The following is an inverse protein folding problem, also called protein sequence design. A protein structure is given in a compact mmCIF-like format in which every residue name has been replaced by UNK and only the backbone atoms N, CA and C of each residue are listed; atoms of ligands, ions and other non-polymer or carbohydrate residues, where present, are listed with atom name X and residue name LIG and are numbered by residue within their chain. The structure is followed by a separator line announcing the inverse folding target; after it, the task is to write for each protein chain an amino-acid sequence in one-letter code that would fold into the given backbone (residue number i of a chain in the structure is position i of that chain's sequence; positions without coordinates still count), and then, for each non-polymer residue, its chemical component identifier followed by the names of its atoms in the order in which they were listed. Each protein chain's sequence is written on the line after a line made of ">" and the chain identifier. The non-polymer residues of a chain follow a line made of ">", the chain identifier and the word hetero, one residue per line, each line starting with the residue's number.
data_IF_792819148692
#
_entry.id   IF_792819148692
#
_cell.length_a   1.000
_cell.length_b   1.000
_cell.length_c   1.000
_cell.angle_alpha   90.00
_cell.angle_beta   90.00
_cell.angle_gamma   90.00
#
_symmetry.space_group_name_H-M   'P 1'
#
loop_
_entity.id
_entity.type
_entity.pdbx_description
1 polymer ?
#
# COMPACT_ATOMS: atom_id res chain seq x y z
N UNK A 1 19.03 62.82 56.29
CA UNK A 1 17.77 61.89 55.85
C UNK A 1 17.86 61.37 54.42
N UNK A 2 18.07 60.60 53.40
CA UNK A 2 17.49 59.91 52.61
C UNK A 2 17.29 60.97 51.12
N UNK A 3 18.08 60.84 50.42
CA UNK A 3 17.55 59.68 49.17
C UNK A 3 18.49 59.53 48.38
N UNK A 4 19.23 58.59 47.99
CA UNK A 4 19.61 58.18 46.93
C UNK A 4 19.01 58.05 45.56
N UNK A 5 19.80 58.91 44.44
CA UNK A 5 19.39 58.04 42.98
C UNK A 5 20.78 57.96 41.90
N UNK A 6 20.82 57.01 41.74
CA UNK A 6 22.08 56.28 40.96
C UNK A 6 22.26 57.09 39.16
N UNK A 7 22.64 57.24 38.63
CA UNK A 7 23.15 57.51 37.40
C UNK A 7 21.94 56.42 36.18
N UNK A 8 21.69 56.83 34.94
CA UNK A 8 20.97 55.84 34.23
C UNK A 8 21.89 54.72 33.64
N UNK A 9 21.55 53.65 33.63
CA UNK A 9 22.69 52.38 32.77
C UNK A 9 21.74 52.45 31.54
N UNK A 10 23.45 52.58 30.78
CA UNK A 10 23.52 52.83 29.58
C UNK A 10 22.34 51.33 29.03
N UNK A 11 21.94 51.76 27.60
CA UNK A 11 21.39 50.76 27.40
C UNK A 11 22.06 49.87 26.25
N UNK A 12 22.79 49.06 26.74
CA UNK A 12 23.61 48.14 25.88
C UNK A 12 22.48 46.89 25.35
N UNK A 13 21.57 46.97 24.05
CA UNK A 13 20.93 45.71 23.55
C UNK A 13 22.06 44.69 23.41
N UNK A 14 22.35 43.58 24.14
CA UNK A 14 23.01 42.57 23.40
C UNK A 14 21.87 42.03 22.97
N UNK A 15 21.60 42.08 21.19
CA UNK A 15 21.32 41.05 20.19
C UNK A 15 21.65 39.86 20.88
N UNK A 16 21.81 38.69 21.51
CA UNK A 16 21.57 37.44 21.85
C UNK A 16 20.81 36.92 20.79
N UNK A 17 21.72 36.49 19.43
CA UNK A 17 21.53 36.07 18.33
C UNK A 17 21.01 34.19 18.85
N UNK A 18 19.78 34.16 19.63
CA UNK A 18 19.46 32.76 19.76
C UNK A 18 19.30 31.99 18.68
N UNK A 19 20.45 31.52 18.45
CA UNK A 19 20.57 30.01 17.36
C UNK A 19 19.51 29.28 17.90
N UNK A 20 17.96 29.66 17.49
CA UNK A 20 16.92 28.43 17.77
C UNK A 20 17.92 27.94 16.51
N UNK A 21 18.63 27.02 17.39
CA UNK A 21 18.92 25.47 16.93
C UNK A 21 17.08 24.46 16.34
N UNK A 22 16.85 25.29 15.23
CA UNK A 22 16.01 23.52 14.67
C UNK A 22 16.73 22.57 14.56
N UNK A 23 16.41 22.01 16.08
CA UNK A 23 16.26 20.87 16.49
C UNK A 23 15.34 20.15 15.68
N UNK A 24 15.22 19.88 14.32
CA UNK A 24 14.50 19.00 13.74
C UNK A 24 13.47 18.24 14.52
N UNK A 25 12.14 18.88 14.61
CA UNK A 25 10.84 17.87 15.04
C UNK A 25 11.32 16.13 14.59
N UNK A 26 11.12 15.63 15.79
CA UNK A 26 11.11 13.88 15.60
C UNK A 26 10.76 13.70 14.25
N UNK A 27 11.06 13.29 13.39
CA UNK A 27 10.35 13.25 11.76
C UNK A 27 9.85 11.61 12.62
N UNK A 28 8.59 11.50 12.30
CA UNK A 28 7.56 10.10 12.50
C UNK A 28 8.28 9.37 11.42
N UNK A 29 8.62 8.32 12.84
CA UNK A 29 9.28 6.99 12.48
C UNK A 29 8.26 5.68 11.96
N UNK A 30 8.58 5.16 10.22
CA UNK A 30 7.72 4.82 9.39
C UNK A 30 6.82 3.67 9.45
N UNK A 31 5.28 3.43 9.03
CA UNK A 31 4.41 2.31 9.76
C UNK A 31 4.29 1.69 8.89
N UNK A 32 3.72 -0.06 7.71
CA UNK A 32 4.00 -0.66 7.28
C UNK A 32 4.74 -1.54 5.88
N UNK A 33 4.56 -2.50 5.74
CA UNK A 33 5.04 -3.04 4.67
C UNK A 33 4.01 -4.34 3.88
N UNK A 34 3.88 -5.00 2.72
CA UNK A 34 3.23 -5.35 2.24
C UNK A 34 4.24 -7.07 1.29
N UNK A 35 3.50 -7.79 0.27
CA UNK A 35 4.22 -8.62 0.11
C UNK A 35 5.79 -8.30 -0.23
N UNK A 36 6.39 -9.34 -0.36
CA UNK A 36 7.63 -8.91 -0.75
C UNK A 36 7.70 -8.13 -2.39
N UNK A 37 8.13 -7.23 -2.54
CA UNK A 37 8.50 -6.56 -3.78
C UNK A 37 8.33 -7.25 -4.99
N UNK A 38 9.27 -7.96 -4.86
CA UNK A 38 8.68 -9.70 -6.17
C UNK A 38 7.49 -9.91 -6.54
N UNK A 39 6.98 -10.14 -5.28
CA UNK A 39 5.60 -11.00 -5.44
C UNK A 39 4.44 -10.14 -5.55
N UNK A 40 4.27 -8.90 -5.73
CA UNK A 40 3.50 -7.58 -5.87
C UNK A 40 3.90 -7.67 -7.38
N UNK A 41 5.05 -7.55 -7.74
CA UNK A 41 4.91 -7.34 -9.21
C UNK A 41 4.39 -8.70 -10.02
N UNK A 42 4.55 -9.62 -9.59
CA UNK A 42 4.18 -11.14 -10.14
C UNK A 42 2.88 -11.32 -9.97
N UNK A 43 2.25 -10.92 -8.94
CA UNK A 43 0.77 -11.40 -8.80
C UNK A 43 -0.21 -9.89 -9.61
N UNK A 44 0.43 -8.29 -9.87
CA UNK A 44 -0.18 -7.77 -10.31
C UNK A 44 0.37 -7.87 -12.53
N UNK A 45 1.64 -8.10 -12.44
CA UNK A 45 1.40 -8.63 -13.90
C UNK A 45 0.57 -10.34 -14.38
N UNK A 46 0.35 -10.79 -13.47
CA UNK A 46 -0.45 -11.97 -14.01
C UNK A 46 -2.10 -11.39 -13.63
N UNK A 47 -2.03 -10.68 -12.60
CA UNK A 47 -3.46 -10.10 -12.88
C UNK A 47 -3.97 -9.04 -14.52
N UNK A 48 -3.21 -8.67 -14.98
CA UNK A 48 -3.21 -7.77 -15.80
C UNK A 48 -3.19 -8.34 -17.17
N UNK A 49 -4.15 -8.27 -18.17
CA UNK A 49 -4.30 -9.76 -19.46
C UNK A 49 -2.98 -7.91 -19.85
N UNK A 50 -2.31 -9.42 -20.92
CA UNK A 50 -1.27 -8.55 -21.42
C UNK A 50 -1.85 -7.68 -22.97
N UNK A 51 -3.07 -8.66 -23.58
CA UNK A 51 -3.85 -7.97 -24.96
C UNK A 51 -4.25 -6.75 -24.65
N UNK A 52 -4.64 -5.97 -23.32
CA UNK A 52 -5.38 -5.05 -22.83
C UNK A 52 -4.67 -3.95 -21.80
N UNK A 53 -3.59 -4.38 -21.47
CA UNK A 53 -2.22 -3.33 -20.64
C UNK A 53 -1.34 -3.82 -21.46
N UNK A 54 -0.51 -2.45 -21.60
CA UNK A 54 0.81 -2.39 -22.33
C UNK A 54 1.76 -2.90 -21.35
N UNK A 55 3.04 -2.83 -22.00
CA UNK A 55 4.09 -2.89 -21.04
C UNK A 55 4.55 -1.63 -20.36
N UNK A 56 4.45 -0.89 -21.06
CA UNK A 56 4.70 0.25 -20.47
C UNK A 56 3.91 0.80 -19.55
N UNK A 57 2.05 0.47 -19.47
CA UNK A 57 1.41 0.60 -18.48
C UNK A 57 1.53 -0.17 -17.40
N UNK A 58 1.79 -1.56 -18.02
CA UNK A 58 2.51 -2.55 -16.15
C UNK A 58 3.42 -1.99 -15.68
N UNK A 59 4.31 -1.26 -15.84
CA UNK A 59 5.50 -0.90 -15.56
C UNK A 59 5.32 0.38 -14.48
N UNK A 60 4.26 1.00 -15.39
CA UNK A 60 3.80 2.35 -14.03
C UNK A 60 2.84 2.46 -13.22
N UNK A 61 2.07 1.00 -13.53
CA UNK A 61 1.45 0.65 -12.38
C UNK A 61 2.37 -0.26 -11.49
N UNK A 62 3.00 -0.56 -11.75
CA UNK A 62 3.95 -1.26 -10.99
C UNK A 62 4.80 -0.03 -9.80
N UNK A 63 5.25 0.46 -10.56
CA UNK A 63 6.67 1.59 -10.03
C UNK A 63 6.14 3.09 -11.18
N UNK A 64 5.15 3.75 -10.48
CA UNK A 64 4.82 5.20 -11.23
C UNK A 64 5.62 6.32 -9.96
N UNK A 65 5.08 7.12 -10.54
CA UNK A 65 5.35 7.99 -9.59
C UNK A 65 4.15 8.77 -8.54
N UNK A 66 4.89 9.32 -7.61
CA UNK A 66 3.88 9.66 -6.18
C UNK A 66 2.95 11.29 -6.98
N UNK A 67 2.08 11.34 -6.10
CA UNK A 67 1.21 10.34 -5.32
C UNK A 67 0.87 8.63 -4.78
N UNK A 68 1.05 8.30 -6.30
CA UNK A 68 0.68 7.01 -6.61
C UNK A 68 2.22 6.17 -6.84
N UNK A 69 2.61 5.27 -5.92
CA UNK A 69 3.83 4.58 -5.36
C UNK A 69 3.62 3.18 -6.35
N UNK A 70 2.66 3.23 -7.01
CA UNK A 70 2.58 1.98 -7.82
C UNK A 70 2.72 0.71 -7.02
N UNK A 71 2.22 -0.64 -7.46
CA UNK A 71 1.46 -2.06 -6.67
C UNK A 71 2.99 -2.43 -5.79
N UNK A 72 4.24 -2.20 -6.13
CA UNK A 72 5.69 -2.28 -5.93
C UNK A 72 5.92 -1.36 -4.81
N UNK A 73 6.17 -0.06 -5.79
CA UNK A 73 6.81 1.34 -4.92
C UNK A 73 5.75 1.85 -4.02
N UNK A 74 4.44 1.43 -3.62
CA UNK A 74 3.43 1.28 -1.98
C UNK A 74 4.43 0.92 -0.93
N UNK A 75 5.26 -0.17 -0.91
CA UNK A 75 5.86 -0.60 -0.17
C UNK A 75 6.86 0.52 0.04
N UNK A 76 7.61 1.25 -0.17
CA UNK A 76 8.07 2.06 0.24
C UNK A 76 7.86 3.68 1.03
N UNK A 77 6.39 3.44 0.83
CA UNK A 77 5.33 4.23 1.59
C UNK A 77 4.81 3.37 3.07
N UNK A 78 6.15 2.89 3.67
CA UNK A 78 5.47 2.31 4.69
C UNK A 78 4.43 2.97 5.31
N UNK A 79 5.09 4.46 5.96
CA UNK A 79 4.26 5.29 6.76
C UNK A 79 2.82 5.98 6.48
N UNK A 80 2.49 5.16 5.35
CA UNK A 80 1.56 6.18 4.77
C UNK A 80 0.17 4.58 4.75
N UNK A 81 -0.49 4.40 6.27
CA UNK A 81 -1.48 3.88 6.94
C UNK A 81 -2.22 3.35 5.81
N UNK A 82 -2.90 4.37 5.19
CA UNK A 82 -4.29 4.11 4.22
C UNK A 82 -3.50 3.30 3.17
N UNK A 83 -2.45 3.10 2.60
CA UNK A 83 -2.14 1.99 1.47
C UNK A 83 -2.43 0.79 2.02
N UNK A 84 -1.82 0.30 3.04
CA UNK A 84 -1.52 -0.91 3.62
C UNK A 84 -2.72 -1.18 4.23
N UNK A 85 -2.82 -2.91 4.38
CA UNK A 85 -4.22 -3.46 5.15
C UNK A 85 -3.72 -3.89 6.44
N UNK A 86 -2.34 -3.64 7.15
CA UNK A 86 -2.28 -4.09 8.60
C UNK A 86 -2.96 -3.82 9.55
N UNK A 87 -3.21 -4.17 10.98
CA UNK A 87 -3.47 -3.39 12.20
C UNK A 87 -5.00 -2.86 12.02
N UNK A 88 -5.93 -3.98 11.33
CA UNK A 88 -7.13 -3.50 11.43
C UNK A 88 -7.68 -4.89 12.22
N UNK A 89 -8.64 -4.72 13.32
CA UNK A 89 -9.01 -5.61 14.82
C UNK A 89 -10.33 -6.53 14.32
N UNK A 90 -10.94 -5.82 13.33
CA UNK A 90 -12.30 -6.09 12.27
C UNK A 90 -12.88 -6.03 11.25
N UNK A 91 -13.72 -6.47 10.65
CA UNK A 91 -14.34 -5.77 9.24
C UNK A 91 -14.58 -4.58 9.17
N UNK A 92 -14.98 -3.76 10.18
CA UNK A 92 -14.87 -2.60 9.97
C UNK A 92 -14.07 -1.43 9.94
N UNK A 93 -12.53 -2.03 10.29
CA UNK A 93 -11.51 -1.17 10.19
C UNK A 93 -10.91 -1.88 8.93
N UNK A 94 -10.77 -3.14 8.64
CA UNK A 94 -10.89 -2.94 7.34
C UNK A 94 -11.35 -2.27 6.20
N UNK A 95 -12.66 -2.06 6.12
CA UNK A 95 -13.59 -1.70 5.41
C UNK A 95 -13.21 -0.05 5.34
N UNK A 96 -12.71 0.66 6.29
CA UNK A 96 -12.27 1.87 6.79
C UNK A 96 -10.77 1.67 5.92
N UNK A 97 -9.71 1.30 6.21
CA UNK A 97 -8.79 1.63 5.53
C UNK A 97 -8.91 1.23 4.27
N UNK A 98 -9.66 0.42 3.25
CA UNK A 98 -9.71 0.01 1.88
C UNK A 98 -10.96 1.19 1.42
N UNK A 99 -11.56 2.00 2.50
CA UNK A 99 -12.13 3.15 2.12
C UNK A 99 -11.12 4.57 1.76
N UNK A 100 -10.02 4.52 2.32
CA UNK A 100 -9.04 5.72 2.57
C UNK A 100 -8.31 5.21 1.25
N UNK A 101 -8.32 4.03 1.46
CA UNK A 101 -7.20 4.04 -0.03
C UNK A 101 -8.18 3.97 -1.07
N UNK A 102 -9.28 4.16 -1.56
CA UNK A 102 -10.15 4.07 -2.73
C UNK A 102 -10.21 6.11 -2.34
N UNK A 103 -10.62 6.86 -1.45
CA UNK A 103 -10.95 7.96 -1.60
C UNK A 103 -9.41 8.68 -1.77
N UNK A 104 -8.32 8.24 -1.62
CA UNK A 104 -6.84 8.96 -1.65
C UNK A 104 -6.49 8.91 -3.08
N UNK A 105 -7.20 7.65 -4.18
CA UNK A 105 -6.62 7.41 -5.42
C UNK A 105 -7.36 7.10 -6.08
N UNK A 106 -8.52 7.18 -6.31
CA UNK A 106 -9.43 6.93 -7.00
C UNK A 106 -9.91 8.28 -7.76
N UNK A 107 -9.86 9.27 -7.16
CA UNK A 107 -9.59 10.43 -7.94
C UNK A 107 -8.67 11.15 -8.81
N UNK A 108 -7.23 10.39 -8.37
CA UNK A 108 -6.34 10.35 -9.05
C UNK A 108 -6.44 9.99 -10.12
N UNK A 109 -6.86 8.54 -10.40
CA UNK A 109 -6.94 7.99 -11.60
C UNK A 109 -8.29 8.62 -12.58
N UNK A 110 -8.98 9.13 -11.48
CA UNK A 110 -9.88 10.13 -12.79
C UNK A 110 -9.12 11.03 -13.24
N UNK A 111 -8.73 11.97 -12.29
CA UNK A 111 -8.48 13.17 -13.16
C UNK A 111 -6.88 12.97 -13.93
N UNK A 112 -6.35 12.16 -13.39
CA UNK A 112 -5.11 12.00 -14.55
C UNK A 112 -5.77 11.13 -15.78
N UNK A 113 -6.65 10.32 -15.76
CA UNK A 113 -6.85 9.86 -17.31
C UNK A 113 -8.03 10.59 -18.50
N UNK A 114 -8.16 11.75 -17.86
CA UNK A 114 -9.00 12.80 -18.73
C UNK A 114 -7.93 13.05 -19.31
N UNK A 115 -8.46 13.08 -21.11
CA UNK A 115 -7.75 13.04 -22.50
C UNK A 115 -7.86 14.51 -22.50
N UNK A 116 -6.63 15.38 -22.61
CA UNK A 116 -6.52 16.91 -23.43
C UNK A 116 -6.13 16.54 -24.97
N UNK A 117 -7.02 16.01 -26.20
CA UNK A 117 -6.37 15.27 -27.38
C UNK A 117 -6.57 14.68 -27.34
N UNK A 118 -5.39 13.77 -27.91
CA UNK A 118 -4.61 12.43 -27.60
C UNK A 118 -3.77 12.21 -26.14
N UNK A 119 -3.66 12.86 -25.03
CA UNK A 119 -2.72 12.70 -24.38
C UNK A 119 -3.50 12.73 -23.45
N UNK A 120 -2.83 12.11 -21.98
CA UNK A 120 -3.76 12.46 -20.33
C UNK A 120 -3.11 13.51 -20.07
N UNK A 121 -3.70 14.13 -18.79
CA UNK A 121 -3.81 15.18 -18.12
C UNK A 121 -2.61 14.48 -16.74
N UNK A 122 -2.42 13.28 -16.78
CA UNK A 122 -1.28 12.73 -15.70
C UNK A 122 -1.62 11.08 -16.01
N UNK A 123 -1.50 10.39 -17.00
CA UNK A 123 -1.49 9.03 -17.26
C UNK A 123 -0.29 8.45 -16.31
N UNK A 124 0.62 8.73 -15.81
CA UNK A 124 1.39 7.95 -14.77
C UNK A 124 1.21 8.53 -13.96
N UNK A 125 0.78 8.84 -13.09
CA UNK A 125 -0.07 9.38 -12.39
C UNK A 125 -1.27 8.44 -11.49
N UNK A 126 -1.98 8.49 -12.69
CA UNK A 126 -3.49 7.38 -12.67
C UNK A 126 -3.10 5.96 -12.60
N UNK A 127 -2.17 5.94 -13.74
CA UNK A 127 -1.41 4.37 -13.48
C UNK A 127 -0.97 4.11 -12.22
N UNK A 128 -0.33 4.65 -11.91
CA UNK A 128 0.53 4.50 -10.29
C UNK A 128 -0.30 4.56 -9.21
N UNK A 129 -1.19 5.29 -9.30
CA UNK A 129 -2.71 5.25 -8.59
C UNK A 129 -3.16 4.06 -8.51
N UNK A 130 -3.71 3.85 -9.57
CA UNK A 130 -4.16 2.03 -9.99
C UNK A 130 -3.58 1.27 -8.69
N UNK A 131 -1.92 1.26 -9.51
CA UNK A 131 -1.27 0.02 -8.74
C UNK A 131 -1.15 0.54 -6.94
N UNK A 132 -1.61 1.90 -6.84
CA UNK A 132 -1.86 1.48 -4.89
C UNK A 132 -2.93 0.96 -4.52
N UNK A 133 -4.33 1.11 -5.47
CA UNK A 133 -4.96 0.51 -5.28
C UNK A 133 -5.22 -1.16 -5.22
N UNK A 134 -4.08 -1.80 -6.02
CA UNK A 134 -3.92 -3.48 -6.12
C UNK A 134 -2.74 -3.47 -5.33
N UNK A 135 -2.18 -2.59 -4.52
CA UNK A 135 -1.17 -3.09 -3.90
C UNK A 135 -2.37 -3.71 -2.08
N UNK A 136 -3.02 -2.39 -2.13
CA UNK A 136 -3.84 -2.37 -0.87
C UNK A 136 -4.77 -3.76 -1.25
N UNK A 137 -5.50 -4.02 -2.49
CA UNK A 137 -5.99 -5.43 -2.80
C UNK A 137 -5.12 -6.68 -2.09
N UNK A 138 -4.05 -6.44 -3.01
CA UNK A 138 -3.18 -8.12 -3.00
C UNK A 138 -2.63 -7.99 -1.24
N UNK A 139 -2.59 -6.77 -0.49
CA UNK A 139 -2.25 -6.81 1.25
C UNK A 139 -3.49 -7.42 2.09
N UNK A 140 -4.87 -7.13 1.19
CA UNK A 140 -5.75 -7.87 1.89
C UNK A 140 -5.81 -10.11 1.97
N UNK A 141 -5.20 -10.41 1.10
CA UNK A 141 -5.05 -11.64 1.18
C UNK A 141 -3.86 -12.03 1.77
N UNK A 142 -2.17 -11.46 1.75
CA UNK A 142 -1.41 -11.44 2.78
C UNK A 142 -1.23 -11.24 3.81
N UNK A 143 -2.28 -10.75 4.59
CA UNK A 143 -2.46 -9.59 5.97
C UNK A 143 -3.79 -9.70 6.93
N UNK A 144 -4.76 -10.52 6.06
CA UNK A 144 -5.41 -11.11 7.11
C UNK A 144 -5.78 -12.54 7.20
N UNK A 145 -6.36 -12.89 8.18
CA UNK A 145 -6.69 -14.41 8.16
C UNK A 145 -7.82 -14.60 6.93
N UNK A 146 -8.36 -14.27 6.19
CA UNK A 146 -9.18 -14.76 4.99
C UNK A 146 -9.00 -16.20 4.34
N UNK A 147 -7.55 -16.30 3.71
CA UNK A 147 -6.78 -17.17 3.34
C UNK A 147 -7.06 -18.31 3.96
N UNK A 148 -6.86 -17.96 5.71
CA UNK A 148 -6.85 -19.01 6.67
C UNK A 148 -8.35 -19.55 6.93
N UNK A 149 -8.80 -18.39 6.98
CA UNK A 149 -10.13 -19.43 6.98
C UNK A 149 -10.85 -20.07 5.91
N UNK A 150 -10.54 -19.43 4.67
CA UNK A 150 -11.01 -20.44 3.39
C UNK A 150 -10.41 -21.76 3.38
N UNK A 151 -9.04 -21.86 3.95
CA UNK A 151 -8.30 -23.08 4.49
C UNK A 151 -9.04 -24.30 5.27
N UNK A 152 -9.40 -23.45 7.03
CA UNK A 152 -10.22 -24.11 7.60
C UNK A 152 -11.73 -24.47 7.64
N UNK A 153 -12.61 -23.81 6.42
CA UNK A 153 -13.51 -24.43 5.92
C UNK A 153 -13.56 -25.43 4.10
N UNK A 154 -12.32 -25.54 4.04
CA UNK A 154 -12.06 -26.15 2.94
C UNK A 154 -12.91 -25.68 1.99
N UNK A 155 -12.76 -23.82 1.69
CA UNK A 155 -12.92 -23.64 0.45
C UNK A 155 -11.90 -22.91 -0.46
N UNK A 156 -10.65 -23.44 -0.54
CA UNK A 156 -9.65 -22.77 -1.04
C UNK A 156 -10.24 -21.59 -2.12
N UNK A 157 -11.05 -21.75 -3.45
CA UNK A 157 -11.51 -20.56 -4.54
C UNK A 157 -12.15 -19.41 -3.91
N UNK A 158 -12.48 -19.80 -2.49
CA UNK A 158 -13.46 -18.49 -1.91
C UNK A 158 -12.76 -17.04 -2.08
N UNK A 159 -13.47 -16.43 -3.23
CA UNK A 159 -13.17 -14.42 -3.01
C UNK A 159 -13.29 -13.75 -2.14
N UNK A 160 -12.88 -12.70 -1.61
CA UNK A 160 -13.26 -12.12 -0.65
C UNK A 160 -14.20 -10.88 -1.39
N UNK A 161 -15.58 -10.98 -0.47
CA UNK A 161 -16.24 -9.94 -1.06
C UNK A 161 -15.53 -8.40 -1.21
N UNK A 162 -15.77 -7.82 -1.80
CA UNK A 162 -15.21 -6.74 -2.51
C UNK A 162 -14.70 -5.54 -1.45
N UNK A 163 -13.34 -4.72 -1.12
CA UNK A 163 -13.04 -4.13 -0.42
C UNK A 163 -13.07 -2.39 -1.66
N UNK A 164 -13.32 -2.55 -2.65
CA UNK A 164 -13.25 -1.77 -3.27
C UNK A 164 -14.71 -1.65 -4.68
N UNK A 165 -15.43 -0.53 -4.61
CA UNK A 165 -14.84 1.04 -4.40
C UNK A 165 -16.27 1.03 -3.19
N UNK A 166 -16.88 -0.22 -2.76
CA UNK A 166 -17.76 -0.13 -1.72
C UNK A 166 -17.04 -1.34 -0.16
N UNK A 167 -16.94 -0.99 0.77
CA UNK A 167 -16.96 -2.35 1.38
C UNK A 167 -18.03 -2.44 2.49
N UNK A 168 -17.97 -3.60 2.81
CA UNK A 168 -19.50 -3.57 3.86
C UNK A 168 -19.15 -4.41 4.57
N UNK A 169 -19.09 -4.24 5.56
CA UNK A 169 -18.47 -5.29 7.02
C UNK A 169 -19.27 -6.71 7.09
N UNK A 170 -20.59 -6.58 7.02
CA UNK A 170 -21.16 -7.62 7.30
C UNK A 170 -21.52 -8.92 6.27
N UNK A 171 -20.49 -8.51 5.21
CA UNK A 171 -20.19 -9.25 4.17
C UNK A 171 -19.36 -10.43 4.50
N UNK A 172 -18.46 -9.92 5.91
CA UNK A 172 -17.25 -10.56 6.06
C UNK A 172 -17.79 -11.48 7.62
N UNK A 173 -16.97 -12.33 7.64
CA UNK A 173 -16.57 -13.26 8.90
C UNK A 173 -16.14 -12.55 10.34
N UNK A 174 -16.99 -12.63 11.08
CA UNK A 174 -17.26 -11.62 11.89
C UNK A 174 -15.75 -11.45 12.94
N UNK A 175 -15.01 -12.51 12.84
CA UNK A 175 -13.27 -12.82 13.22
C UNK A 175 -12.52 -12.14 12.42
N UNK A 176 -12.72 -12.16 11.09
CA UNK A 176 -11.61 -11.47 10.25
C UNK A 176 -10.80 -10.14 10.74
N UNK A 177 -9.88 -10.28 10.68
CA UNK A 177 -8.67 -9.35 10.87
C UNK A 177 -7.46 -9.44 10.24
N UNK A 178 -6.68 -8.41 10.54
CA UNK A 178 -5.17 -8.38 10.06
C UNK A 178 -4.11 -7.98 10.83
N UNK A 179 -2.79 -8.74 10.67
CA UNK A 179 -1.94 -8.45 11.94
C UNK A 179 -1.55 -7.50 12.01
N UNK A 180 -0.81 -6.94 13.37
CA UNK A 180 -0.60 -6.07 13.96
C UNK A 180 0.57 -5.96 13.59
N UNK A 181 1.26 -4.78 13.23
CA UNK A 181 2.57 -4.26 12.62
C UNK A 181 2.87 -2.82 13.14
N UNK A 182 3.55 -2.66 13.33
CA UNK A 182 4.83 -1.32 13.91
C UNK A 182 6.09 -1.47 14.00
N UNK A 183 6.66 -0.22 12.47
CA UNK A 183 7.98 -0.41 12.39
C UNK A 183 8.80 0.35 13.62
N UNK A 184 8.21 0.36 14.80
CA UNK A 184 8.73 0.95 15.92
C UNK A 184 9.88 -0.28 16.56
N UNK A 185 8.75 -1.48 16.29
CA UNK A 185 9.45 -2.80 16.53
C UNK A 185 10.10 -3.74 15.24
N UNK A 186 10.43 -3.15 14.05
CA UNK A 186 10.55 -3.85 13.08
C UNK A 186 12.57 -3.63 13.60
N UNK A 187 13.13 -4.61 13.64
CA UNK A 187 14.27 -4.69 14.58
C UNK A 187 15.06 -5.14 13.46
N UNK A 188 14.62 -6.36 12.41
CA UNK A 188 15.52 -7.14 11.17
C UNK A 188 14.41 -7.62 10.15
N UNK A 189 15.45 -7.61 9.24
CA UNK A 189 14.03 -8.48 7.91
C UNK A 189 13.89 -9.86 7.97
N UNK A 190 12.92 -10.26 7.31
CA UNK A 190 11.63 -9.82 7.10
C UNK A 190 11.06 -8.59 8.37
N UNK A 191 10.22 -7.57 8.02
CA UNK A 191 9.86 -6.59 9.25
C UNK A 191 8.83 -7.02 9.75
N UNK A 192 8.62 -7.83 10.67
CA UNK A 192 7.67 -8.44 11.73
C UNK A 192 6.83 -7.71 12.35
N UNK A 193 7.62 -6.35 12.77
CA UNK A 193 6.89 -5.16 13.33
C UNK A 193 5.96 -5.48 14.47
N UNK A 194 5.80 -6.78 15.40
CA UNK A 194 5.72 -6.57 16.70
C UNK A 194 6.29 -6.55 17.88
N UNK A 195 5.86 -6.07 19.38
CA UNK A 195 6.67 -5.70 20.08
C UNK A 195 6.87 -7.42 20.54
N UNK A 196 7.99 -7.47 21.51
CA UNK A 196 8.48 -8.68 21.74
C UNK A 196 7.20 -9.55 22.94
N UNK A 197 6.56 -8.92 23.27
CA UNK A 197 5.39 -9.28 24.21
C UNK A 197 4.16 -9.69 23.54
N UNK A 198 4.50 -9.59 22.12
CA UNK A 198 2.98 -10.19 20.96
C UNK A 198 2.17 -8.82 20.71
N UNK A 199 0.94 -8.96 20.15
CA UNK A 199 0.48 -8.00 19.78
C UNK A 199 -0.01 -7.03 20.62
N UNK A 200 -1.00 -5.63 20.82
CA UNK A 200 -0.67 -4.74 21.80
C UNK A 200 -2.89 -5.08 21.81
N UNK A 201 -3.06 -4.34 23.30
CA UNK A 201 -4.33 -5.32 23.33
C UNK A 201 -5.23 -4.68 22.31
N UNK A 202 -5.94 -4.96 22.06
CA UNK A 202 -7.38 -4.78 20.67
C UNK A 202 -6.53 -5.93 19.78
N UNK A 203 -5.66 -6.48 19.61
CA UNK A 203 -4.95 -6.54 18.20
C UNK A 203 -4.84 -8.60 18.47
N UNK A 204 -5.00 -9.19 17.79
CA UNK A 204 -5.06 -10.81 17.92
C UNK A 204 -3.70 -11.58 18.01
N UNK A 205 -3.02 -11.01 16.40
CA UNK A 205 -1.72 -11.93 16.14
C UNK A 205 -1.38 -10.74 15.32
N UNK A 206 0.14 -10.91 15.76
CA UNK A 206 1.65 -10.09 14.93
C UNK A 206 1.07 -10.41 13.53
N UNK A 207 1.75 -9.52 12.42
CA UNK A 207 1.63 -9.41 11.10
C UNK A 207 2.42 -10.70 10.55
N UNK A 208 3.34 -10.99 11.19
CA UNK A 208 4.53 -11.80 11.41
C UNK A 208 3.52 -13.33 11.29
N UNK A 209 2.46 -13.78 12.03
CA UNK A 209 1.68 -14.68 11.78
C UNK A 209 0.89 -14.80 10.86
N UNK A 210 0.43 -13.89 10.08
CA UNK A 210 -0.75 -13.81 9.04
C UNK A 210 0.22 -13.47 7.68
N UNK A 211 1.59 -13.33 7.74
CA UNK A 211 2.12 -12.56 6.45
C UNK A 211 2.02 -13.88 5.87
N UNK A 212 1.49 -13.67 4.38
CA UNK A 212 1.74 -14.50 3.35
C UNK A 212 2.35 -13.46 2.21
N UNK A 213 3.29 -12.86 2.53
CA UNK A 213 4.21 -12.21 1.47
C UNK A 213 5.12 -12.97 0.54
N UNK A 214 5.49 -14.48 1.22
CA UNK A 214 6.47 -15.17 -0.08
C UNK A 214 6.29 -16.70 0.60
N UNK A 215 6.68 -17.55 -0.21
CA UNK A 215 7.01 -19.01 0.46
C UNK A 215 7.71 -19.51 1.32
N UNK A 216 8.78 -17.99 1.73
CA UNK A 216 9.64 -18.75 2.95
C UNK A 216 9.41 -17.41 3.81
N UNK A 217 8.05 -16.70 4.09
CA UNK A 217 7.84 -16.44 5.20
C UNK A 217 6.72 -17.67 6.26
N UNK A 218 7.05 -17.08 7.40
CA UNK A 218 6.34 -18.19 8.63
C UNK A 218 5.33 -18.90 8.49
N UNK A 219 4.24 -18.29 8.39
CA UNK A 219 3.01 -18.51 7.54
C UNK A 219 3.36 -18.69 5.94
N UNK A 220 3.35 -17.99 5.25
CA UNK A 220 3.08 -18.24 3.63
C UNK A 220 4.13 -19.70 2.90
N UNK A 221 5.30 -19.75 4.36
CA UNK A 221 5.78 -20.68 3.79
C UNK A 221 4.97 -22.67 3.92
N UNK A 222 4.26 -22.32 4.74
CA UNK A 222 3.31 -23.14 5.08
C UNK A 222 2.42 -24.11 4.20
N UNK A 223 2.30 -25.39 4.20
CA UNK A 223 1.44 -26.36 3.33
C UNK A 223 -0.01 -26.04 3.66
N UNK A 224 -0.72 -25.91 2.30
CA UNK A 224 -2.15 -26.04 2.40
C UNK A 224 -2.73 -27.54 2.67
N UNK A 225 -3.28 -27.94 3.79
CA UNK A 225 -3.61 -29.21 3.86
C UNK A 225 -4.24 -29.85 2.67
N UNK A 226 -4.12 -31.40 2.44
CA UNK A 226 -4.58 -31.79 0.89
C UNK A 226 -4.38 -31.08 -0.32
N UNK A 227 -3.27 -30.35 -0.13
CA UNK A 227 -2.50 -30.11 -1.68
C UNK A 227 -1.31 -30.13 -1.56
N UNK A 228 -0.59 -29.61 -3.15
CA UNK A 228 0.91 -29.52 -2.83
C UNK A 228 0.90 -27.51 -2.81
N UNK A 229 0.36 -26.96 -2.72
CA UNK A 229 0.44 -25.36 -2.93
C UNK A 229 0.88 -25.33 -0.85
N UNK A 230 1.42 -23.57 -1.26
CA UNK A 230 1.81 -23.18 0.29
C UNK A 230 0.66 -22.20 0.39
N UNK A 231 0.44 -21.37 1.56
CA UNK A 231 -0.14 -20.51 1.95
C UNK A 231 -0.21 -18.98 1.57
N UNK A 232 1.37 -18.88 0.47
CA UNK A 232 1.31 -17.75 0.04
C UNK A 232 0.97 -18.63 -1.88
N UNK A 233 1.41 -19.54 -2.36
CA UNK A 233 0.69 -19.76 -3.75
C UNK A 233 -0.86 -19.88 -3.79
N UNK A 234 -1.68 -19.87 -2.24
CA UNK A 234 -3.21 -19.82 -1.67
C UNK A 234 -3.29 -18.30 -2.18
N UNK A 235 -2.60 -17.58 -1.65
CA UNK A 235 -2.88 -16.60 -1.40
C UNK A 235 -2.81 -15.67 -2.49
N UNK A 236 -1.69 -15.45 -2.93
CA UNK A 236 -1.20 -14.84 -4.64
C UNK A 236 -2.04 -14.97 -5.41
N UNK A 237 -2.76 -16.45 -5.53
CA UNK A 237 -3.75 -16.67 -6.49
C UNK A 237 -4.96 -16.27 -6.24
N UNK A 238 -5.45 -16.19 -5.12
CA UNK A 238 -7.14 -15.45 -4.61
C UNK A 238 -6.58 -13.77 -4.77
N UNK A 239 -5.71 -13.03 -4.36
CA UNK A 239 -5.33 -11.62 -5.13
C UNK A 239 -4.65 -11.41 -5.99
N UNK A 240 -4.15 -12.19 -7.26
CA UNK A 240 -4.63 -12.06 -8.80
C UNK A 240 -6.19 -11.69 -9.38
N UNK A 241 -6.80 -13.10 -8.44
CA UNK A 241 -7.96 -13.27 -9.37
C UNK A 241 -8.99 -11.93 -8.70
N UNK A 242 -8.79 -11.59 -7.64
CA UNK A 242 -9.43 -9.88 -7.24
C UNK A 242 -8.76 -8.53 -8.12
N UNK A 243 -7.39 -9.03 -8.28
CA UNK A 243 -6.80 -8.10 -9.07
C UNK A 243 -7.29 -7.89 -9.97
N UNK A 244 -7.46 -9.02 -10.74
CA UNK A 244 -8.42 -9.06 -12.11
C UNK A 244 -9.64 -8.34 -12.09
N UNK A 245 -10.32 -8.48 -11.13
CA UNK A 245 -11.89 -8.04 -10.98
C UNK A 245 -11.35 -6.52 -10.84
N UNK A 246 -10.84 -5.83 -10.03
CA UNK A 246 -10.31 -4.74 -9.80
C UNK A 246 -9.47 -3.83 -10.78
N UNK A 247 -9.31 -4.79 -11.69
CA UNK A 247 -8.66 -3.82 -13.02
C UNK A 247 -10.25 -3.83 -14.03
N UNK A 248 -10.84 -5.08 -14.11
CA UNK A 248 -12.09 -4.27 -15.32
C UNK A 248 -12.28 -3.53 -14.58
N UNK A 249 -12.97 -3.27 -13.06
CA UNK A 249 -13.95 -2.39 -12.44
C UNK A 249 -13.26 -1.06 -13.15
N UNK A 250 -12.23 -0.89 -13.01
CA UNK A 250 -11.86 0.50 -12.93
C UNK A 250 -11.74 0.74 -13.87
N UNK A 251 -11.27 0.01 -14.96
CA UNK A 251 -10.72 0.40 -16.40
C UNK A 251 -12.22 0.84 -17.02
N UNK A 252 -13.31 0.08 -16.45
CA UNK A 252 -14.80 0.45 -16.47
C UNK A 252 -15.45 1.89 -15.89
N UNK A 253 -14.64 2.01 -15.00
CA UNK A 253 -15.16 3.28 -14.52
C UNK A 253 -14.50 4.41 -14.96
N UNK A 254 -13.41 4.32 -15.49
CA UNK A 254 -12.42 5.37 -16.19
C UNK A 254 -13.35 5.64 -17.65
N UNK A 255 -13.97 4.05 -18.32
CA UNK A 255 -14.34 4.52 -19.47
C UNK A 255 -16.21 5.20 -19.60
N UNK A 256 -16.48 4.51 -18.20
CA UNK A 256 -18.03 5.56 -18.22
C UNK A 256 -17.54 6.85 -17.99
N UNK A 257 -16.54 7.18 -17.13
CA UNK A 257 -16.54 8.70 -16.47
C UNK A 257 -15.72 9.99 -17.58
N UNK A 258 -14.52 9.24 -18.45
CA UNK A 258 -13.97 9.67 -19.10
C UNK A 258 -14.02 9.11 -20.20
N UNK A 259 -14.55 8.83 -20.91
CA UNK A 259 -14.66 7.83 -22.13
C UNK A 259 -13.67 6.67 -22.55
N UNK A 260 -14.57 5.74 -23.38
CA UNK A 260 -13.48 4.91 -23.63
C UNK A 260 -12.45 4.95 -24.41
N UNK A 261 -12.24 5.90 -24.90
CA UNK A 261 -10.71 6.40 -25.66
C UNK A 261 -9.68 6.75 -24.42
N UNK A 262 -10.13 7.19 -23.35
CA UNK A 262 -9.32 7.25 -22.30
C UNK A 262 -9.00 6.31 -21.41
N UNK A 263 -9.78 5.15 -21.47
CA UNK A 263 -9.45 3.75 -20.45
C UNK A 263 -8.55 3.07 -21.26
N UNK A 264 -8.59 3.01 -23.07
CA UNK A 264 -7.65 2.68 -24.23
C UNK A 264 -6.38 3.46 -23.85
N UNK A 265 -6.14 4.78 -23.66
CA UNK A 265 -4.95 5.49 -23.71
C UNK A 265 -4.37 5.40 -22.46
N UNK A 266 -5.11 5.14 -21.35
CA UNK A 266 -4.69 4.36 -19.71
C UNK A 266 -3.73 2.93 -19.90
N UNK A 267 -4.91 2.08 -20.12
CA UNK A 267 -3.81 0.88 -20.15
C UNK A 267 -3.09 0.39 -21.69
N UNK A 268 -3.60 0.96 -22.88
CA UNK A 268 -2.96 0.08 -23.85
C UNK A 268 -2.01 0.54 -24.54
N UNK A 269 -1.78 2.19 -24.02
CA UNK A 269 -0.55 2.97 -24.82
C UNK A 269 0.27 2.86 -23.99
N UNK A 270 0.07 3.63 -22.37
CA UNK A 270 0.91 3.97 -21.43
C UNK A 270 1.52 5.86 -21.56
N UNK A 271 2.75 6.19 -20.84
CA UNK A 271 3.34 6.93 -21.02
C UNK A 271 4.67 6.69 -20.84
N UNK A 272 5.58 7.69 -20.96
CA UNK A 272 6.82 7.97 -20.66
C UNK A 272 7.22 7.19 -19.07
N UNK A 273 8.11 6.55 -18.83
CA UNK A 273 8.37 6.38 -17.48
C UNK A 273 8.89 7.70 -17.04
N UNK A 274 8.17 7.73 -15.63
CA UNK A 274 9.30 8.50 -15.09
C UNK A 274 10.68 8.50 -14.50
N UNK A 275 11.50 9.32 -14.37
CA UNK A 275 13.09 9.06 -14.35
C UNK A 275 13.06 8.71 -12.99
N UNK A 276 13.72 7.25 -12.80
CA UNK A 276 13.91 6.38 -11.79
C UNK A 276 14.69 7.36 -10.61
N UNK A 277 15.52 8.67 -10.54
CA UNK A 277 15.83 9.15 -9.78
C UNK A 277 15.39 10.22 -9.10
N UNK A 278 13.97 10.35 -9.65
CA UNK A 278 12.78 10.93 -8.95
C UNK A 278 11.88 10.15 -8.11
N UNK A 279 12.04 8.78 -7.93
CA UNK A 279 11.24 8.11 -6.88
C UNK A 279 11.97 8.05 -5.65
N UNK A 280 11.03 8.60 -4.73
CA UNK A 280 11.92 8.21 -3.37
C UNK A 280 12.18 7.22 -3.14
N UNK A 281 13.71 7.52 -2.33
CA UNK A 281 14.52 6.33 -2.12
C UNK A 281 13.90 4.56 -1.73
N UNK A 282 13.76 4.01 -2.94
CA UNK A 282 13.51 2.63 -3.00
C UNK A 282 14.33 1.94 -1.95
N UNK A 283 14.17 0.72 -1.31
CA UNK A 283 15.21 -0.14 -0.66
C UNK A 283 15.88 -0.60 -1.78
N UNK A 284 17.54 -0.23 -1.17
CA UNK A 284 18.35 -1.19 -2.68
C UNK A 284 17.99 -2.58 -2.39
N UNK A 285 16.68 -3.02 -3.37
CA UNK A 285 16.68 -4.15 -3.34
C UNK A 285 17.36 -4.28 -4.31
N UNK A 286 18.42 -5.73 -3.86
CA UNK A 286 19.27 -6.22 -5.50
C UNK A 286 18.31 -6.57 -6.52
N UNK A 287 18.31 -6.42 -7.59
CA UNK A 287 17.23 -6.70 -8.80
C UNK A 287 18.53 -7.83 -9.19
N UNK A 288 17.89 -8.86 -9.12
CA UNK A 288 18.91 -10.01 -9.10
C UNK A 288 17.58 -10.73 -10.57
N UNK A 289 17.67 -9.74 -11.94
CA UNK A 289 16.74 -10.38 -12.54
C UNK A 289 17.39 -11.62 -12.91
N UNK A 290 16.42 -12.77 -12.80
CA UNK A 290 16.39 -14.50 -13.63
C UNK A 290 14.66 -14.49 -13.67
#
# INVERSE_FOLDING_TARGET
>A
MTLTRRHPLGVLVVVVASLAAVTSLVAFAPRAQAFYVKYHETITRNALPGDQVSQLAVNQILLGPPPGGGAMGSDAYATDEFRHLDNSINPVDICNRAKQAWDTFSPIVLSGSVLNGNAEADGPGARAAFGALLHTQQDFYAHSNWVDENVAIGQLDRIAPPIFPTCNPADFPADLHTGYYSIDFAQQFPLEGCPAGGPPPGFQECHSTLNKDGPHTPRGGQLVPGTNMTMYELAAKLATQASTTLYTQVRDWVADTNGQNAAVQLFQQGGPMPSLKNLPNLPQIPYTGS
#
